data_IF_580998886826
#
_entry.id   IF_580998886826
#
_cell.length_a   1.000
_cell.length_b   1.000
_cell.length_c   1.000
_cell.angle_alpha   90.00
_cell.angle_beta   90.00
_cell.angle_gamma   90.00
#
_symmetry.space_group_name_H-M   'P 1'
#
loop_
_entity.id
_entity.type
_entity.pdbx_description
1 polymer ?
#
# COMPACT_ATOMS: atom_id res chain seq x y z
N UNK A 1 80.99 -20.66 11.29
CA UNK A 1 80.50 -20.71 9.76
C UNK A 1 78.47 -20.34 10.79
N UNK A 2 78.17 -19.55 10.88
CA UNK A 2 76.49 -19.47 10.77
C UNK A 2 76.21 -19.88 12.44
N UNK A 3 75.10 -19.56 12.72
CA UNK A 3 74.46 -18.41 13.15
C UNK A 3 73.37 -18.29 14.01
N UNK A 4 73.11 -17.36 14.71
CA UNK A 4 72.38 -17.34 15.66
C UNK A 4 70.89 -17.67 15.12
N UNK A 5 70.23 -18.49 15.89
CA UNK A 5 68.78 -17.96 15.74
C UNK A 5 68.20 -18.21 17.03
N UNK A 6 68.52 -17.20 18.35
CA UNK A 6 67.59 -16.67 19.53
C UNK A 6 66.27 -17.04 18.50
N UNK A 7 65.12 -17.29 19.61
CA UNK A 7 63.36 -17.01 19.51
C UNK A 7 63.47 -17.02 20.59
N UNK A 8 63.45 -15.47 21.70
CA UNK A 8 62.95 -15.35 22.85
C UNK A 8 61.37 -15.58 22.70
N UNK A 9 60.43 -15.20 23.87
CA UNK A 9 59.20 -15.88 23.77
C UNK A 9 58.13 -14.36 23.86
N UNK A 10 57.21 -14.64 23.70
CA UNK A 10 55.98 -13.46 24.53
C UNK A 10 55.20 -12.93 22.47
N UNK A 11 54.01 -13.22 22.50
CA UNK A 11 53.14 -12.83 21.17
C UNK A 11 51.84 -12.79 22.70
N UNK A 12 51.33 -11.49 22.50
CA UNK A 12 49.97 -11.37 23.99
C UNK A 12 49.23 -11.93 23.09
N UNK A 13 48.11 -13.38 23.35
CA UNK A 13 47.00 -13.13 22.79
C UNK A 13 46.04 -11.50 22.98
N UNK A 14 45.76 -10.65 22.25
CA UNK A 14 45.46 -9.85 23.39
C UNK A 14 44.16 -8.67 22.22
N UNK A 15 44.45 -8.87 21.22
CA UNK A 15 44.15 -7.83 20.45
C UNK A 15 43.06 -8.47 18.93
N UNK A 16 42.96 -9.14 18.97
CA UNK A 16 41.86 -10.14 17.50
C UNK A 16 41.03 -10.28 17.99
N UNK A 17 40.14 -9.98 18.63
CA UNK A 17 38.87 -10.39 19.37
C UNK A 17 37.62 -9.19 18.79
N UNK A 18 38.39 -7.93 19.20
CA UNK A 18 37.56 -6.56 19.27
C UNK A 18 37.72 -6.17 17.74
N UNK A 19 38.95 -6.31 16.75
CA UNK A 19 38.36 -6.17 15.17
C UNK A 19 37.52 -7.14 14.74
N UNK A 20 37.33 -8.36 15.04
CA UNK A 20 36.73 -9.40 14.36
C UNK A 20 35.03 -9.11 14.96
N UNK A 21 35.00 -8.25 16.29
CA UNK A 21 33.46 -8.41 16.24
C UNK A 21 33.15 -6.66 15.72
N UNK A 22 34.51 -6.30 15.68
CA UNK A 22 34.06 -4.61 14.49
C UNK A 22 33.71 -4.79 13.25
N UNK A 23 34.31 -5.65 12.43
CA UNK A 23 34.11 -6.31 11.38
C UNK A 23 32.66 -6.82 11.11
N UNK A 24 32.17 -7.72 12.00
CA UNK A 24 30.99 -8.35 12.03
C UNK A 24 29.97 -7.00 12.01
N UNK A 25 30.03 -6.35 13.33
CA UNK A 25 29.28 -5.47 13.00
C UNK A 25 28.96 -4.57 12.42
N UNK A 26 29.93 -4.28 11.53
CA UNK A 26 29.55 -3.44 10.35
C UNK A 26 29.47 -4.23 9.01
N UNK A 27 29.52 -5.07 8.45
CA UNK A 27 29.04 -6.09 7.79
C UNK A 27 27.33 -6.42 8.48
N UNK A 28 26.79 -6.69 9.46
CA UNK A 28 25.16 -6.33 10.12
C UNK A 28 24.90 -5.49 9.59
N UNK A 29 25.57 -4.08 9.70
CA UNK A 29 24.97 -2.70 9.42
C UNK A 29 24.39 -2.65 8.08
N UNK A 30 25.58 -2.82 7.46
CA UNK A 30 25.63 -3.27 6.07
C UNK A 30 24.44 -4.18 5.15
N UNK A 31 24.13 -5.24 5.74
CA UNK A 31 23.12 -6.45 5.27
C UNK A 31 21.46 -5.14 5.86
N UNK A 32 21.64 -4.94 7.27
CA UNK A 32 20.14 -4.08 7.40
C UNK A 32 20.08 -2.70 6.57
N UNK A 33 20.81 -2.44 6.43
CA UNK A 33 20.75 -1.00 5.45
C UNK A 33 20.16 -1.93 3.92
N UNK A 34 20.79 -2.42 3.49
CA UNK A 34 20.62 -3.29 1.86
C UNK A 34 19.17 -3.74 2.25
N UNK A 35 18.49 -4.85 3.41
CA UNK A 35 17.16 -4.94 3.53
C UNK A 35 16.24 -4.39 3.41
N UNK A 36 16.85 -2.73 4.14
CA UNK A 36 15.89 -1.30 4.39
C UNK A 36 15.64 -0.78 3.27
N UNK A 37 16.32 -0.82 2.29
CA UNK A 37 16.56 -0.30 1.03
C UNK A 37 15.74 -0.75 -0.03
N UNK A 38 15.81 -2.29 0.37
CA UNK A 38 14.45 -2.99 -0.43
C UNK A 38 13.47 -3.24 -0.74
N UNK A 39 13.03 -2.82 1.21
CA UNK A 39 12.09 -2.87 1.79
C UNK A 39 11.39 -1.23 1.05
N UNK A 40 12.04 -0.33 1.28
CA UNK A 40 11.88 0.89 0.68
C UNK A 40 11.42 1.46 -0.52
N UNK A 41 12.22 0.52 -1.57
CA UNK A 41 12.05 0.25 -2.67
C UNK A 41 10.36 -0.34 -3.40
N UNK A 42 10.28 -1.82 -2.60
CA UNK A 42 8.62 -2.09 -2.91
C UNK A 42 7.93 -0.83 -2.61
N UNK A 43 7.83 -0.19 -0.98
CA UNK A 43 6.87 0.69 -0.77
C UNK A 43 6.19 1.33 -1.79
N UNK A 44 7.49 2.16 -2.38
CA UNK A 44 7.62 3.00 -3.26
C UNK A 44 6.69 2.90 -4.41
N UNK A 45 7.14 1.51 -5.17
CA UNK A 45 6.99 0.66 -6.24
C UNK A 45 5.14 0.41 -6.20
N UNK A 46 4.46 -0.08 -4.79
CA UNK A 46 3.39 -0.12 -4.50
C UNK A 46 2.95 1.40 -4.26
N UNK A 47 3.19 2.05 -4.00
CA UNK A 47 2.58 3.59 -3.78
C UNK A 47 2.32 3.90 -5.13
N UNK A 48 3.59 4.18 -6.08
CA UNK A 48 3.26 4.08 -7.25
C UNK A 48 2.30 3.45 -8.42
N UNK A 49 2.04 2.48 -8.05
CA UNK A 49 0.95 1.16 -8.55
C UNK A 49 0.12 1.67 -8.42
N UNK A 50 -0.51 2.75 -6.90
CA UNK A 50 -1.73 2.63 -6.37
C UNK A 50 -2.33 3.75 -6.43
N UNK A 51 -1.57 5.07 -6.90
CA UNK A 51 -1.78 6.42 -6.77
C UNK A 51 -2.71 6.52 -7.97
N UNK A 52 -3.92 7.36 -8.26
CA UNK A 52 -5.01 7.89 -6.91
C UNK A 52 -5.65 7.50 -6.06
N UNK A 53 -5.32 5.92 -5.61
CA UNK A 53 -6.15 5.38 -4.38
C UNK A 53 -6.04 5.97 -3.33
N UNK A 54 -7.52 6.78 -2.71
CA UNK A 54 -7.16 7.11 -1.56
C UNK A 54 -7.32 6.30 -0.07
N UNK A 55 -6.83 6.52 1.22
CA UNK A 55 -6.81 5.97 2.18
C UNK A 55 -5.62 4.66 2.30
N UNK A 56 -5.10 4.92 1.86
CA UNK A 56 -3.77 3.65 2.09
C UNK A 56 -2.91 4.95 2.75
N UNK A 57 -2.53 4.80 4.12
CA UNK A 57 -1.40 5.21 4.97
C UNK A 57 -0.08 4.70 4.41
N UNK A 58 0.94 5.37 3.90
CA UNK A 58 1.91 5.23 3.52
C UNK A 58 2.99 5.52 4.38
N UNK A 59 2.79 6.42 5.32
CA UNK A 59 4.23 6.93 6.08
C UNK A 59 5.01 6.09 7.22
N UNK A 60 6.22 6.04 6.84
CA UNK A 60 6.56 5.33 8.29
C UNK A 60 7.07 6.17 8.93
N UNK A 61 7.27 6.32 10.44
CA UNK A 61 7.75 6.75 11.20
C UNK A 61 9.43 7.32 11.27
N UNK A 62 9.68 8.20 10.85
CA UNK A 62 11.36 8.81 11.07
C UNK A 62 11.96 8.92 12.60
N UNK A 63 12.86 7.62 12.42
CA UNK A 63 13.78 7.76 14.04
C UNK A 63 14.44 8.84 14.05
N UNK A 64 14.41 10.16 14.48
CA UNK A 64 14.72 11.11 14.47
C UNK A 64 15.87 11.90 13.78
N UNK A 65 16.65 13.09 14.31
CA UNK A 65 17.48 13.51 13.10
C UNK A 65 18.78 13.26 12.16
N UNK A 66 19.15 13.82 12.01
CA UNK A 66 20.98 13.22 11.21
C UNK A 66 21.81 12.75 11.88
N UNK A 67 22.01 11.89 11.83
CA UNK A 67 22.90 10.69 12.96
C UNK A 67 22.70 9.40 12.16
N UNK A 68 24.16 8.68 12.30
CA UNK A 68 24.18 6.67 12.22
C UNK A 68 23.49 6.18 13.23
N UNK A 69 22.01 5.43 12.25
CA UNK A 69 21.60 4.52 13.65
C UNK A 69 22.29 3.35 13.91
N UNK A 70 22.32 2.57 15.25
CA UNK A 70 22.98 1.74 15.54
C UNK A 70 22.03 0.13 15.48
N UNK A 71 22.18 -0.99 15.34
CA UNK A 71 21.76 -2.35 14.80
C UNK A 71 20.51 -1.99 15.33
N UNK A 72 19.91 -1.93 16.36
CA UNK A 72 18.82 -2.44 17.23
C UNK A 72 17.91 -1.03 16.43
N UNK A 73 18.15 -0.12 16.36
CA UNK A 73 17.50 1.01 15.44
C UNK A 73 17.21 0.71 14.16
N UNK A 74 18.10 -0.13 13.22
CA UNK A 74 18.04 -0.47 12.27
C UNK A 74 16.65 -1.36 11.68
N UNK A 75 17.07 -2.49 12.63
CA UNK A 75 16.23 -3.93 12.75
C UNK A 75 14.79 -3.25 13.10
N UNK A 76 14.99 -2.39 13.98
CA UNK A 76 13.14 -1.76 14.20
C UNK A 76 12.37 -1.20 12.89
N UNK A 77 13.64 -0.16 12.01
CA UNK A 77 13.21 0.14 11.40
C UNK A 77 12.88 -0.68 10.19
N UNK A 78 13.86 -1.38 9.70
CA UNK A 78 13.13 -2.52 9.02
C UNK A 78 11.93 -3.87 9.27
N UNK A 79 11.77 -3.62 10.51
CA UNK A 79 10.04 -4.44 11.02
C UNK A 79 9.07 -3.04 10.74
N UNK A 80 9.34 -1.92 11.40
CA UNK A 80 8.23 -1.06 10.86
C UNK A 80 8.24 -0.77 9.08
N UNK A 81 8.90 -0.91 8.43
CA UNK A 81 9.29 -0.94 6.94
C UNK A 81 7.77 -2.25 6.39
N UNK A 82 8.71 -3.21 6.76
CA UNK A 82 7.84 -4.73 6.87
C UNK A 82 6.64 -5.14 7.30
N UNK A 83 6.18 -4.25 8.22
CA UNK A 83 4.99 -4.39 9.11
C UNK A 83 3.84 -3.52 7.88
N UNK A 84 4.52 -1.84 7.89
CA UNK A 84 4.26 -1.29 6.87
C UNK A 84 3.29 -1.33 5.64
N UNK A 85 4.55 -2.68 4.75
CA UNK A 85 4.26 -2.69 3.61
C UNK A 85 3.52 -3.98 3.41
N UNK A 86 3.15 -4.90 4.58
CA UNK A 86 2.24 -5.95 4.55
C UNK A 86 0.83 -5.45 5.24
N UNK A 87 0.82 -4.10 5.66
CA UNK A 87 -0.38 -3.59 5.68
C UNK A 87 -1.24 -3.25 5.00
N UNK A 88 -0.06 -2.35 3.63
CA UNK A 88 -0.66 -1.89 2.73
C UNK A 88 -1.23 -2.62 1.45
N UNK A 89 -0.46 -4.04 1.28
CA UNK A 89 -0.55 -5.03 0.29
C UNK A 89 -2.26 -5.35 0.89
N UNK A 90 -2.09 -5.66 2.33
CA UNK A 90 -3.67 -5.95 2.60
C UNK A 90 -4.96 -5.22 2.58
N UNK A 91 -4.65 -3.64 2.95
CA UNK A 91 -5.69 -2.89 2.68
C UNK A 91 -6.03 -3.05 0.66
N UNK A 92 -5.02 -2.42 0.18
CA UNK A 92 -4.97 -2.95 -1.10
C UNK A 92 -5.76 -3.75 -1.55
N UNK A 93 -5.79 -5.34 -1.04
CA UNK A 93 -6.34 -6.63 -1.76
C UNK A 93 -7.72 -6.37 -0.62
N UNK A 94 -8.26 -6.23 0.12
CA UNK A 94 -9.63 -5.69 0.91
C UNK A 94 -10.49 -4.88 0.20
N UNK A 95 -9.73 -3.74 -0.47
CA UNK A 95 -10.44 -2.90 -1.61
C UNK A 95 -10.51 -3.13 -2.58
N UNK A 96 -9.69 -4.32 -3.28
CA UNK A 96 -9.15 -5.11 -4.52
C UNK A 96 -11.25 -5.79 -4.46
N UNK A 97 -11.74 -6.68 -3.56
CA UNK A 97 -12.36 -7.54 -3.25
C UNK A 97 -13.65 -6.81 -3.20
N UNK A 98 -13.72 -5.18 -2.32
CA UNK A 98 -14.89 -4.54 -2.53
C UNK A 98 -15.46 -4.34 -3.79
N UNK A 99 -14.41 -3.72 -4.67
CA UNK A 99 -14.45 -2.84 -5.61
C UNK A 99 -15.13 -4.26 -6.86
N UNK A 100 -15.01 -5.73 -6.77
CA UNK A 100 -15.51 -6.70 -7.08
C UNK A 100 -16.45 -7.07 -7.26
N UNK A 101 -17.17 -6.99 -5.71
CA UNK A 101 -18.01 -7.27 -5.44
C UNK A 101 -19.42 -6.22 -6.28
N UNK A 102 -18.83 -5.42 -6.13
CA UNK A 102 -19.21 -3.85 -6.61
C UNK A 102 -19.67 -3.92 -7.88
N UNK A 103 -18.91 -4.69 -8.88
CA UNK A 103 -18.80 -4.79 -10.29
C UNK A 103 -20.13 -6.31 -10.08
N UNK A 104 -19.67 -7.57 -9.40
CA UNK A 104 -20.47 -7.85 -9.74
C UNK A 104 -22.14 -7.82 -9.01
N UNK A 105 -22.34 -6.53 -8.48
CA UNK A 105 -23.75 -5.92 -7.96
C UNK A 105 -24.11 -5.23 -9.15
N UNK A 106 -23.43 -4.74 -9.65
CA UNK A 106 -23.78 -3.76 -10.83
C UNK A 106 -24.56 -4.71 -12.24
N UNK A 107 -23.77 -6.00 -12.47
CA UNK A 107 -24.03 -7.09 -12.97
C UNK A 107 -25.18 -7.44 -13.19
N UNK A 108 -25.63 -8.20 -11.80
CA UNK A 108 -26.48 -8.41 -11.26
C UNK A 108 -28.12 -7.60 -11.44
N UNK A 109 -27.87 -6.42 -10.91
CA UNK A 109 -28.66 -5.59 -11.13
C UNK A 109 -28.76 -4.98 -12.73
N UNK A 110 -28.24 -5.23 -13.72
CA UNK A 110 -28.46 -5.08 -15.00
C UNK A 110 -29.08 -6.05 -15.54
N UNK A 111 -28.69 -7.19 -15.38
CA UNK A 111 -29.62 -8.48 -15.52
C UNK A 111 -31.06 -8.65 -15.04
N UNK A 112 -31.35 -7.93 -13.66
CA UNK A 112 -32.25 -8.25 -12.96
C UNK A 112 -32.41 -7.14 -12.27
N UNK A 113 -32.81 -5.68 -12.52
CA UNK A 113 -33.21 -4.85 -12.07
C UNK A 113 -34.69 -4.42 -11.07
N UNK A 114 -35.21 -5.29 -10.81
CA UNK A 114 -36.44 -5.41 -9.76
C UNK A 114 -35.78 -6.28 -8.99
N UNK A 115 -35.38 -7.45 -8.58
CA UNK A 115 -34.57 -7.67 -7.51
C UNK A 115 -33.75 -6.44 -6.53
N UNK A 116 -33.30 -5.59 -7.30
CA UNK A 116 -32.25 -5.06 -7.43
C UNK A 116 -33.02 -3.19 -7.06
N UNK A 117 -34.46 -3.13 -6.26
CA UNK A 117 -35.03 -1.77 -6.39
C UNK A 117 -33.99 -0.61 -5.37
N UNK A 118 -34.15 0.34 -6.45
CA UNK A 118 -33.50 1.99 -5.42
C UNK A 118 -32.03 1.23 -5.15
N UNK A 119 -31.31 0.38 -5.75
CA UNK A 119 -29.91 0.10 -5.49
C UNK A 119 -29.14 1.37 -6.41
N UNK A 120 -28.46 2.03 -5.64
CA UNK A 120 -27.00 2.76 -6.21
C UNK A 120 -26.04 2.27 -6.17
N UNK A 121 -24.89 2.40 -7.12
CA UNK A 121 -23.50 1.94 -7.03
C UNK A 121 -23.16 3.09 -8.07
N UNK A 122 -21.91 3.67 -7.44
CA UNK A 122 -20.77 4.75 -7.53
C UNK A 122 -20.17 4.20 -8.71
N UNK A 123 -19.42 5.00 -9.65
CA UNK A 123 -18.09 4.34 -10.14
C UNK A 123 -16.77 4.08 -9.00
N UNK A 124 -16.31 5.09 -8.10
CA UNK A 124 -15.32 4.92 -7.56
C UNK A 124 -15.70 3.70 -6.42
N UNK A 125 -17.37 3.04 -6.47
CA UNK A 125 -17.24 1.80 -5.61
C UNK A 125 -16.95 0.51 -6.61
N UNK A 126 -16.84 0.93 -8.18
CA UNK A 126 -16.61 -0.13 -8.34
C UNK A 126 -14.56 -0.06 -9.04
N UNK A 127 -13.77 1.03 -8.42
CA UNK A 127 -12.98 0.94 -8.66
C UNK A 127 -12.69 1.65 -10.17
N UNK A 128 -13.48 2.34 -10.95
CA UNK A 128 -13.91 3.09 -12.02
C UNK A 128 -13.29 4.78 -11.35
N UNK A 129 -12.58 5.37 -12.22
CA UNK A 129 -12.93 7.10 -12.55
C UNK A 129 -13.78 8.05 -12.62
N UNK A 130 -14.26 8.49 -12.37
CA UNK A 130 -15.64 9.80 -12.90
C UNK A 130 -16.44 9.66 -11.74
N UNK A 131 -18.01 10.52 -12.29
CA UNK A 131 -18.85 10.62 -11.73
C UNK A 131 -19.85 9.76 -12.12
N UNK A 132 -20.16 8.69 -12.63
CA UNK A 132 -20.52 7.99 -13.20
C UNK A 132 -21.10 7.28 -11.98
N UNK A 133 -22.82 7.05 -12.28
CA UNK A 133 -23.49 5.94 -11.64
C UNK A 133 -24.55 4.89 -11.84
N UNK A 134 -24.71 4.09 -11.52
CA UNK A 134 -25.81 2.97 -11.79
C UNK A 134 -26.79 3.16 -10.79
N UNK A 135 -28.17 3.08 -11.38
CA UNK A 135 -29.27 3.65 -10.54
C UNK A 135 -30.68 2.34 -10.86
N UNK A 136 -31.32 1.37 -10.26
CA UNK A 136 -32.36 0.92 -10.27
C UNK A 136 -33.56 2.05 -9.88
N UNK A 137 -34.23 2.02 -11.20
CA UNK A 137 -35.41 3.28 -10.74
C UNK A 137 -37.07 2.26 -11.41
N UNK A 138 -38.43 2.42 -10.77
CA UNK A 138 -39.42 2.46 -11.42
C UNK A 138 -39.49 3.00 -12.77
N UNK A 139 -39.97 2.29 -14.26
CA UNK A 139 -40.51 2.86 -15.34
C UNK A 139 -42.18 3.38 -14.82
N UNK A 140 -41.57 4.60 -15.12
CA UNK A 140 -43.27 5.52 -15.22
C UNK A 140 -43.72 5.92 -13.54
N UNK A 141 -42.72 5.70 -12.90
CA UNK A 141 -43.22 5.91 -11.51
C UNK A 141 -43.74 5.26 -10.61
N UNK A 142 -45.36 5.59 -10.07
CA UNK A 142 -45.96 4.47 -8.88
C UNK A 142 -46.20 3.16 -9.95
N UNK A 143 -46.94 3.35 -10.99
CA UNK A 143 -47.01 2.44 -11.97
C UNK A 143 -46.42 0.98 -12.04
N UNK A 144 -45.04 1.82 -12.89
CA UNK A 144 -44.12 0.42 -12.05
C UNK A 144 -43.50 0.52 -11.34
N UNK A 145 -43.80 0.87 -10.38
CA UNK A 145 -43.43 0.15 -9.24
C UNK A 145 -44.55 -0.73 -8.92
N UNK A 146 -45.97 -0.66 -8.92
CA UNK A 146 -47.29 -1.54 -8.84
C UNK A 146 -46.89 -2.74 -9.46
N UNK A 147 -46.66 -2.56 -11.26
CA UNK A 147 -46.27 -3.41 -12.27
C UNK A 147 -45.00 -4.34 -12.28
N UNK A 148 -43.85 -3.95 -11.43
CA UNK A 148 -42.16 -4.16 -11.07
C UNK A 148 -41.55 -3.99 -12.49
N UNK A 149 -41.83 -3.14 -13.42
CA UNK A 149 -41.10 -2.31 -13.88
C UNK A 149 -40.05 -1.89 -13.60
N UNK A 150 -39.16 -2.23 -13.77
CA UNK A 150 -37.60 -1.69 -13.55
C UNK A 150 -36.32 -1.41 -14.51
N UNK A 151 -36.05 -0.53 -14.51
CA UNK A 151 -34.73 -0.22 -15.32
C UNK A 151 -33.42 0.08 -14.18
N UNK A 152 -32.36 -0.12 -15.14
CA UNK A 152 -31.05 0.21 -14.60
C UNK A 152 -31.10 1.94 -14.96
N UNK A 153 -30.73 3.30 -14.85
CA UNK A 153 -30.44 4.21 -15.14
C UNK A 153 -29.12 3.97 -14.88
N UNK A 154 -27.97 4.83 -16.47
CA UNK A 154 -26.83 4.77 -16.38
C UNK A 154 -26.58 6.62 -16.43
N UNK A 155 -26.04 6.75 -15.31
CA UNK A 155 -25.84 8.32 -15.36
C UNK A 155 -24.53 8.77 -16.34
N UNK A 156 -24.45 9.47 -17.42
CA UNK A 156 -23.10 9.23 -18.42
C UNK A 156 -22.33 9.93 -18.38
N UNK A 157 -21.90 10.85 -16.74
CA UNK A 157 -21.15 11.72 -16.20
C UNK A 157 -21.71 12.82 -15.86
N UNK A 158 -20.07 13.67 -15.72
CA UNK A 158 -20.56 14.91 -14.50
C UNK A 158 -21.29 16.31 -15.42
N UNK A 159 -21.92 17.22 -15.17
CA UNK A 159 -21.91 18.09 -16.10
C UNK A 159 -21.19 19.31 -16.24
N UNK A 160 -19.87 18.71 -16.28
CA UNK A 160 -19.04 19.71 -16.71
C UNK A 160 -18.35 19.53 -17.81
N UNK A 161 -18.30 20.70 -18.86
CA UNK A 161 -17.36 21.07 -19.88
C UNK A 161 -16.63 21.64 -19.10
N UNK A 162 -15.03 21.24 -19.32
CA UNK A 162 -13.43 21.63 -18.69
C UNK A 162 -13.82 21.28 -17.34
N UNK A 163 -12.89 20.17 -17.15
CA UNK A 163 -11.53 19.95 -16.52
C UNK A 163 -12.19 19.79 -14.50
N UNK A 164 -11.94 18.37 -13.76
CA UNK A 164 -12.12 18.26 -12.67
C UNK A 164 -13.05 17.46 -11.65
N UNK A 165 -13.90 16.30 -11.83
CA UNK A 165 -13.89 15.66 -10.64
C UNK A 165 -12.54 15.24 -10.09
N UNK A 166 -12.66 16.13 -9.69
CA UNK A 166 -11.29 15.98 -8.20
C UNK A 166 -12.69 15.04 -7.43
N UNK A 167 -12.10 13.83 -7.16
CA UNK A 167 -12.63 12.40 -6.12
C UNK A 167 -12.44 13.53 -5.15
N UNK A 168 -12.66 14.21 -4.26
CA UNK A 168 -11.93 14.22 -2.84
C UNK A 168 -11.65 13.75 -1.67
N UNK A 169 -10.38 13.41 -2.27
CA UNK A 169 -9.57 12.53 -0.64
C UNK A 169 -9.23 13.38 -0.05
N UNK A 170 -9.71 13.21 1.28
CA UNK A 170 -9.17 13.72 2.21
C UNK A 170 -7.58 13.91 2.21
N UNK A 171 -7.04 15.38 2.52
CA UNK A 171 -5.60 15.09 2.61
C UNK A 171 -5.32 14.99 4.32
N UNK A 172 -4.43 14.00 4.44
CA UNK A 172 -3.94 13.99 5.90
C UNK A 172 -3.00 15.11 6.77
N UNK A 173 -3.89 15.55 7.67
CA UNK A 173 -3.33 16.63 8.30
C UNK A 173 -2.11 16.12 8.92
#
# INVERSE_FOLDING_TARGET
MRELLQHDPTSPPGTVRGSEAGVDERAARRSLREQIGRLERELAGLFAATVPRAGIEWRVGARGGPRVLGIAELERTRDALASRLAEARAEIGRRAEREEAKRALVERMIADPAGHRWVRVRSQEVGERGCRHWHSRPRWGLLGMIAGWWRVKLSSGCPLASGACRSRVPLPT
#
